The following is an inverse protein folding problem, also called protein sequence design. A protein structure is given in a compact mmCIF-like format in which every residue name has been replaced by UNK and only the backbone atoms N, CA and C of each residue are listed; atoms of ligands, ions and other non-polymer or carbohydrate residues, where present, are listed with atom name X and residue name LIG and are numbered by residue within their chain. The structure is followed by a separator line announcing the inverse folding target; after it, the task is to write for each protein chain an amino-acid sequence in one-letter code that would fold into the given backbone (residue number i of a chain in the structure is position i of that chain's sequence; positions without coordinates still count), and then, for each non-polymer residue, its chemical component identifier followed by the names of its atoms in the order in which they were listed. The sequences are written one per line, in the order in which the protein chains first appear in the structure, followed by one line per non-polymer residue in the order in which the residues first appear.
data_IF_143546203924
#
_entry.id   IF_143546203924
#
_cell.length_a   1.000
_cell.length_b   1.000
_cell.length_c   1.000
_cell.angle_alpha   90.00
_cell.angle_beta   90.00
_cell.angle_gamma   90.00
#
_symmetry.space_group_name_H-M   'P 1'
#
loop_
_entity.id
_entity.type
_entity.pdbx_description
1 polymer ?
#
# COMPACT_ATOMS: atom_id res chain seq x y z
N UNK A 1 9.10 -2.07 14.63
CA UNK A 1 8.46 -2.32 13.54
C UNK A 1 8.60 -1.61 12.42
N UNK A 2 8.74 -1.64 10.90
CA UNK A 2 8.76 -0.84 9.91
C UNK A 2 7.95 -1.10 8.86
N UNK A 3 7.64 -0.18 8.24
CA UNK A 3 6.80 -0.43 7.07
C UNK A 3 7.40 0.02 5.68
N UNK A 4 6.45 -0.37 4.64
CA UNK A 4 6.69 0.23 3.06
C UNK A 4 7.40 1.63 3.34
N UNK A 5 6.72 2.56 3.60
CA UNK A 5 6.93 3.92 4.32
C UNK A 5 8.19 4.50 4.93
N UNK A 6 8.52 4.18 5.95
CA UNK A 6 9.04 4.43 6.53
C UNK A 6 10.69 3.53 6.19
N UNK A 7 10.61 2.43 5.84
CA UNK A 7 11.94 1.79 5.07
C UNK A 7 12.38 1.47 4.10
N UNK A 8 11.35 2.20 3.14
CA UNK A 8 11.44 1.88 1.59
C UNK A 8 11.06 3.60 1.08
N UNK A 9 10.37 3.54 0.86
CA UNK A 9 9.49 5.36 0.61
C UNK A 9 11.03 6.55 1.20
N UNK A 10 10.52 6.51 2.18
CA UNK A 10 10.84 7.56 2.92
C UNK A 10 12.67 8.19 2.64
N UNK A 11 13.39 7.20 2.38
CA UNK A 11 14.72 7.18 1.59
C UNK A 11 14.74 8.43 0.27
N UNK A 12 13.56 8.01 -0.42
CA UNK A 12 13.61 9.30 -1.84
C UNK A 12 12.62 9.70 -1.91
N UNK A 13 11.72 10.17 -0.15
CA UNK A 13 10.77 11.53 -0.34
C UNK A 13 11.01 12.79 0.33
N UNK A 14 12.29 12.27 1.57
CA UNK A 14 12.43 13.53 2.03
C UNK A 14 13.90 13.95 1.94
N UNK A 15 14.09 14.88 1.33
CA UNK A 15 15.71 15.29 0.94
C UNK A 15 16.28 15.14 2.37
N UNK A 16 16.02 14.94 3.23
CA UNK A 16 16.83 14.92 4.63
C UNK A 16 16.09 14.01 5.24
N UNK A 17 16.61 12.66 5.58
CA UNK A 17 16.20 11.93 6.35
C UNK A 17 16.92 11.41 7.50
N UNK A 18 16.53 11.39 9.32
CA UNK A 18 17.29 11.36 10.17
C UNK A 18 17.72 10.13 10.58
N UNK A 19 17.67 9.14 9.77
CA UNK A 19 18.20 7.96 9.70
C UNK A 19 18.56 7.05 8.40
N UNK A 20 18.95 6.04 8.36
CA UNK A 20 19.83 5.12 6.94
C UNK A 20 18.51 3.98 6.99
N UNK A 21 17.63 3.16 6.80
CA UNK A 21 17.10 2.04 6.53
C UNK A 21 17.69 0.97 6.71
N UNK A 22 18.69 1.32 5.75
CA UNK A 22 19.82 -0.24 5.41
C UNK A 22 21.05 -0.12 6.57
N UNK A 23 21.36 0.72 7.34
CA UNK A 23 22.17 1.13 7.85
C UNK A 23 21.80 0.59 9.31
N UNK A 24 20.76 1.59 9.85
CA UNK A 24 21.01 1.58 10.93
C UNK A 24 20.20 0.21 11.54
N UNK A 25 19.36 -0.65 10.70
CA UNK A 25 18.63 -1.55 11.24
C UNK A 25 19.01 -3.20 10.17
N UNK A 26 18.76 -4.10 11.03
CA UNK A 26 19.06 -5.15 10.83
C UNK A 26 17.27 -5.51 10.86
N UNK A 27 17.20 -6.41 9.43
CA UNK A 27 15.75 -7.09 9.02
C UNK A 27 15.48 -8.17 10.04
N UNK A 28 14.82 -8.30 10.29
CA UNK A 28 14.46 -9.72 11.14
C UNK A 28 13.27 -10.53 10.38
N UNK A 29 12.10 -9.88 9.99
CA UNK A 29 10.71 -10.73 9.42
C UNK A 29 9.89 -9.82 8.86
N UNK A 30 9.98 -10.32 7.33
CA UNK A 30 8.60 -9.67 6.96
C UNK A 30 6.95 -10.47 7.55
N UNK A 31 6.34 -9.46 7.78
CA UNK A 31 5.65 -10.20 8.51
C UNK A 31 4.33 -10.02 8.13
N UNK A 32 3.91 -8.98 7.36
CA UNK A 32 2.12 -8.80 6.77
C UNK A 32 2.36 -8.18 5.76
N UNK A 33 1.97 -8.50 4.54
CA UNK A 33 1.76 -8.06 3.23
C UNK A 33 0.07 -7.67 3.07
N UNK A 34 -0.26 -6.61 3.32
CA UNK A 34 -1.62 -6.70 3.48
C UNK A 34 -2.07 -5.67 1.88
N UNK A 35 -3.09 -5.91 1.05
CA UNK A 35 -3.61 -6.11 -0.17
C UNK A 35 -4.11 -4.94 0.50
N UNK A 36 -4.39 -3.87 -1.00
CA UNK A 36 -4.86 -2.77 -1.09
C UNK A 36 -6.24 -2.70 -1.97
N UNK A 37 -7.19 -2.06 -1.87
CA UNK A 37 -8.56 -1.45 -2.19
C UNK A 37 -8.25 0.07 -2.94
N UNK A 38 -8.48 -0.16 -4.03
CA UNK A 38 -9.10 1.21 -4.95
C UNK A 38 -10.87 1.17 -5.03
N UNK A 39 -11.55 2.21 -3.93
CA UNK A 39 -12.29 2.37 -3.60
C UNK A 39 -12.63 3.92 -3.97
N UNK A 40 -14.17 3.70 -4.61
CA UNK A 40 -14.25 5.23 -5.25
C UNK A 40 -15.93 5.74 -4.13
N UNK A 41 -16.07 7.05 -3.88
CA UNK A 41 -17.33 7.40 -3.36
C UNK A 41 -18.88 7.05 -4.83
N UNK A 42 -19.54 6.68 -4.19
CA UNK A 42 -20.71 5.75 -5.15
C UNK A 42 -21.45 7.49 -6.07
N UNK A 43 -21.28 8.21 -5.59
CA UNK A 43 -21.80 9.76 -6.57
C UNK A 43 -20.50 9.84 -8.02
N UNK A 44 -19.08 9.27 -7.80
CA UNK A 44 -18.23 9.03 -8.95
C UNK A 44 -19.13 8.18 -10.34
N UNK A 45 -19.34 8.50 -11.35
CA UNK A 45 -20.45 7.97 -12.43
C UNK A 45 -19.44 6.80 -13.29
N UNK A 46 -18.51 5.83 -12.91
CA UNK A 46 -17.75 4.88 -13.13
C UNK A 46 -17.64 3.93 -12.39
N UNK A 47 -17.47 2.46 -13.31
CA UNK A 47 -17.96 1.33 -12.69
C UNK A 47 -16.39 0.18 -12.76
N UNK A 48 -15.63 0.60 -13.82
CA UNK A 48 -14.20 0.38 -14.11
C UNK A 48 -13.09 1.31 -14.17
N UNK A 49 -11.89 0.77 -14.19
CA UNK A 49 -10.57 1.15 -13.62
C UNK A 49 -10.48 2.16 -15.46
N UNK A 50 -11.00 1.45 -16.32
CA UNK A 50 -11.05 2.56 -17.71
C UNK A 50 -11.69 3.59 -17.68
N UNK A 51 -13.03 3.12 -16.97
CA UNK A 51 -14.27 4.53 -17.23
C UNK A 51 -13.40 5.25 -15.87
N UNK A 52 -13.38 5.13 -15.32
CA UNK A 52 -11.93 6.02 -14.45
C UNK A 52 -10.73 6.85 -14.64
N UNK A 53 -9.79 5.82 -15.58
CA UNK A 53 -8.89 6.28 -16.62
C UNK A 53 -9.55 7.90 -17.15
N UNK A 54 -10.63 7.09 -18.17
CA UNK A 54 -11.60 8.03 -19.33
C UNK A 54 -11.81 9.68 -18.44
N UNK A 55 -12.46 9.29 -17.28
CA UNK A 55 -13.11 10.09 -16.50
C UNK A 55 -11.86 11.26 -16.23
N UNK A 56 -10.73 11.20 -15.79
CA UNK A 56 -9.91 11.33 -14.84
C UNK A 56 -8.54 12.71 -16.18
N UNK A 57 -8.74 11.79 -17.55
CA UNK A 57 -8.48 12.40 -18.63
C UNK A 57 -9.75 13.48 -19.21
N UNK A 58 -10.74 12.99 -19.15
CA UNK A 58 -11.80 14.15 -19.62
C UNK A 58 -11.52 15.76 -18.81
N UNK A 59 -11.49 15.03 -17.34
CA UNK A 59 -11.56 16.29 -16.34
C UNK A 59 -10.26 16.02 -15.69
N UNK A 60 -8.91 16.56 -15.76
CA UNK A 60 -7.85 16.76 -15.11
C UNK A 60 -7.94 18.29 -13.93
N UNK A 61 -7.87 17.65 -12.85
CA UNK A 61 -7.24 18.11 -11.83
C UNK A 61 -8.85 18.32 -11.14
N UNK A 62 -9.93 17.58 -11.69
CA UNK A 62 -11.33 17.99 -10.99
C UNK A 62 -11.34 16.07 -9.90
N UNK A 63 -10.45 14.88 -10.19
CA UNK A 63 -11.06 14.16 -9.11
C UNK A 63 -9.52 14.10 -8.20
N UNK A 64 -10.22 13.88 -6.86
CA UNK A 64 -8.99 14.35 -5.73
C UNK A 64 -9.45 12.32 -5.03
N UNK A 65 -7.62 11.98 -4.72
CA UNK A 65 -7.60 10.83 -4.32
C UNK A 65 -7.42 11.26 -2.42
N UNK A 66 -7.79 10.91 -1.50
CA UNK A 66 -7.50 11.01 -0.61
C UNK A 66 -6.24 9.89 0.12
N UNK A 67 -5.23 9.92 1.15
CA UNK A 67 -4.68 9.15 1.52
C UNK A 67 -4.43 8.98 2.69
N UNK A 68 -3.64 8.55 3.61
CA UNK A 68 -3.24 8.19 5.27
C UNK A 68 -2.20 9.22 5.64
N UNK A 69 -1.92 10.23 4.41
CA UNK A 69 -1.01 10.59 4.73
C UNK A 69 0.29 11.23 4.01
N UNK A 70 1.30 11.71 3.55
CA UNK A 70 2.38 11.58 2.95
C UNK A 70 3.35 10.34 3.16
N UNK A 71 3.99 9.79 1.93
CA UNK A 71 4.85 8.46 2.02
C UNK A 71 4.17 7.06 2.57
N UNK A 72 2.95 7.37 2.54
CA UNK A 72 1.86 6.28 2.95
C UNK A 72 1.79 5.24 1.54
N UNK A 73 1.33 3.80 1.65
CA UNK A 73 0.96 3.29 0.39
C UNK A 73 -0.17 3.65 -0.19
N UNK A 74 -1.18 4.23 0.60
CA UNK A 74 -2.03 5.02 -0.10
C UNK A 74 -1.90 5.85 -1.03
N UNK A 75 -0.96 6.68 -0.73
CA UNK A 75 -0.43 8.02 -1.72
C UNK A 75 0.71 7.48 -2.48
N UNK A 76 1.78 6.21 -2.31
CA UNK A 76 1.98 5.72 -3.65
C UNK A 76 1.42 5.08 -4.66
N UNK A 77 0.42 4.55 -4.10
CA UNK A 77 -0.69 4.04 -4.91
C UNK A 77 -1.53 4.82 -5.84
N UNK A 78 -1.60 6.59 -5.52
CA UNK A 78 -2.12 6.97 -5.84
C UNK A 78 -1.00 7.97 -7.04
N UNK A 79 -0.07 7.71 -6.73
CA UNK A 79 0.99 8.49 -7.48
C UNK A 79 1.84 7.75 -8.61
N UNK A 80 1.61 6.21 -8.06
CA UNK A 80 1.57 5.26 -8.94
C UNK A 80 0.54 5.03 -10.23
N UNK A 81 -0.56 5.19 -9.55
CA UNK A 81 -1.65 5.47 -10.81
C UNK A 81 -1.95 6.54 -11.52
N UNK A 82 -1.61 7.56 -11.41
CA UNK A 82 -1.04 8.79 -12.03
C UNK A 82 -0.01 8.63 -13.30
N UNK A 83 1.32 8.30 -12.52
CA UNK A 83 2.28 8.13 -13.58
C UNK A 83 1.64 7.05 -14.61
N UNK A 84 1.21 5.68 -14.21
CA UNK A 84 0.79 4.67 -15.66
C UNK A 84 -0.45 5.31 -16.05
N UNK A 85 -1.20 5.87 -15.34
CA UNK A 85 -2.61 6.08 -16.32
C UNK A 85 -2.35 7.43 -17.03
N UNK A 86 -1.12 8.28 -16.81
CA UNK A 86 -0.64 9.82 -17.57
C UNK A 86 -2.11 10.44 -16.89
N UNK A 87 -2.96 10.53 -15.96
CA UNK A 87 -3.69 11.41 -15.26
C UNK A 87 -3.47 12.46 -14.44
N UNK A 88 -4.11 13.19 -14.39
CA UNK A 88 -4.16 14.25 -13.40
C UNK A 88 -5.05 14.26 -12.43
N UNK A 89 -4.67 13.92 -11.37
CA UNK A 89 -6.01 13.79 -9.65
C UNK A 89 -5.27 14.75 -8.85
N UNK A 90 -5.70 15.10 -7.93
CA UNK A 90 -5.34 15.95 -7.12
C UNK A 90 -5.68 14.79 -5.56
N UNK A 91 -4.18 15.17 -4.53
CA UNK A 91 -3.94 14.25 -3.60
C UNK A 91 -4.50 15.26 -2.32
N UNK A 92 -5.30 15.08 -2.19
CA UNK A 92 -5.56 15.23 -0.46
C UNK A 92 -4.91 14.41 0.98
N UNK A 93 -4.18 14.83 1.56
CA UNK A 93 -3.21 14.02 2.87
C UNK A 93 -4.23 14.17 3.64
N UNK A 94 -4.65 12.76 4.09
CA UNK A 94 -4.89 13.25 6.04
C UNK A 94 -3.86 12.51 7.09
N UNK A 95 -4.23 12.82 8.18
CA UNK A 95 -4.05 12.45 9.33
C UNK A 95 -3.74 10.52 9.42
N UNK A 96 -3.78 9.76 8.81
CA UNK A 96 -4.48 8.59 8.83
C UNK A 96 -5.48 8.22 8.11
N UNK A 97 -5.79 6.64 8.29
CA UNK A 97 -7.45 6.18 7.30
C UNK A 97 -8.51 6.44 7.42
N UNK A 98 -8.45 6.59 9.06
CA UNK A 98 -10.59 6.53 9.62
C UNK A 98 -10.61 8.49 9.02
N UNK A 99 -9.74 9.31 8.89
CA UNK A 99 -10.49 10.56 8.59
C UNK A 99 -10.39 10.57 6.90
N UNK A 100 -9.45 10.19 6.16
CA UNK A 100 -9.32 9.85 4.74
C UNK A 100 -10.60 9.12 4.56
N UNK A 101 -11.22 7.68 5.32
CA UNK A 101 -12.28 7.33 4.70
C UNK A 101 -13.59 8.14 5.10
N UNK A 102 -14.07 8.63 6.12
CA UNK A 102 -14.57 9.42 6.34
C UNK A 102 -15.28 10.49 4.94
N UNK A 103 -14.13 11.17 4.96
CA UNK A 103 -14.38 11.80 3.80
C UNK A 103 -14.68 11.70 2.63
N UNK A 104 -14.22 10.53 2.05
CA UNK A 104 -14.29 9.97 1.22
C UNK A 104 -15.67 9.35 1.15
N UNK A 105 -16.41 8.66 2.27
CA UNK A 105 -18.09 8.50 2.90
C UNK A 105 -18.64 9.54 2.40
N UNK A 106 -18.34 10.48 3.02
CA UNK A 106 -19.02 12.55 2.93
C UNK A 106 -19.01 12.72 1.19
N UNK A 107 -18.17 12.47 0.83
CA UNK A 107 -18.17 12.85 -0.81
C UNK A 107 -17.11 13.87 -1.02
N UNK A 108 -16.54 14.26 -0.20
CA UNK A 108 -15.27 15.49 -0.20
C UNK A 108 -14.09 15.14 -1.05
N UNK A 109 -13.84 13.44 -1.35
CA UNK A 109 -13.04 13.63 -2.12
C UNK A 109 -13.62 12.21 -3.14
N UNK A 110 -12.89 12.12 -4.05
CA UNK A 110 -13.44 10.92 -5.20
C UNK A 110 -13.17 9.25 -4.85
N UNK A 111 -11.98 9.26 -4.29
CA UNK A 111 -11.31 7.89 -4.47
C UNK A 111 -10.33 7.70 -3.22
N UNK A 112 -10.16 6.35 -2.90
CA UNK A 112 -8.67 6.41 -1.82
C UNK A 112 -8.19 5.02 -2.81
N UNK A 113 -6.91 4.52 -2.00
CA UNK A 113 -6.28 3.68 -2.02
C UNK A 113 -5.94 3.01 -0.40
N UNK A 114 -7.03 2.24 -0.04
CA UNK A 114 -6.95 1.68 1.06
C UNK A 114 -6.15 0.20 1.81
N UNK A 115 -6.22 -0.35 2.34
CA UNK A 115 -5.60 -1.60 2.68
C UNK A 115 -7.13 -1.90 3.11
N UNK A 116 -7.71 -3.37 2.36
CA UNK A 116 -8.84 -4.09 2.08
C UNK A 116 -9.33 -4.10 3.94
N UNK A 117 -8.48 -4.44 4.73
CA UNK A 117 -9.53 -4.72 6.17
C UNK A 117 -10.75 -2.91 6.66
N UNK A 118 -9.94 -2.32 5.59
CA UNK A 118 -10.05 -0.65 6.51
C UNK A 118 -11.19 -0.41 5.57
N UNK A 119 -11.45 -0.68 4.17
CA UNK A 119 -12.82 -0.17 3.89
C UNK A 119 -13.85 -0.92 3.43
N UNK A 120 -12.91 -2.34 2.89
CA UNK A 120 -14.13 -3.57 2.67
C UNK A 120 -15.48 -3.55 3.88
N UNK A 121 -15.39 -3.43 4.81
CA UNK A 121 -16.65 -3.06 5.64
C UNK A 121 -17.67 -2.12 5.39
N UNK A 122 -16.66 -1.00 4.20
CA UNK A 122 -17.87 -0.31 3.54
C UNK A 122 -18.12 -0.40 2.16
N UNK A 123 -17.65 -1.25 1.95
CA UNK A 123 -18.21 -1.70 0.82
C UNK A 123 -19.02 -2.72 1.06
N UNK A 124 -19.03 -3.83 1.70
CA UNK A 124 -20.30 -4.25 2.08
C UNK A 124 -21.44 -3.83 2.76
N UNK A 125 -21.27 -2.71 3.38
CA UNK A 125 -22.46 -1.67 3.57
C UNK A 125 -22.80 -0.40 2.06
N UNK A 126 -22.39 -0.56 1.19
CA UNK A 126 -22.65 -0.12 -0.12
C UNK A 126 -22.68 1.78 -0.16
N UNK A 127 -21.52 2.08 1.30
CA UNK A 127 -21.08 3.22 1.36
C UNK A 127 -20.10 3.74 0.51
N UNK A 128 -19.39 2.66 -0.03
CA UNK A 128 -18.27 2.76 -1.22
C UNK A 128 -18.24 1.81 -1.70
N UNK A 129 -17.66 1.83 -3.17
CA UNK A 129 -17.83 1.16 -4.81
C UNK A 129 -16.37 0.86 -4.64
N UNK A 130 -15.98 -0.65 -4.24
CA UNK A 130 -14.69 -1.46 -4.97
C UNK A 130 -14.58 -1.11 -6.46
N UNK A 131 -13.15 -0.80 -6.91
CA UNK A 131 -13.36 -0.91 -8.40
C UNK A 131 -12.21 -1.41 -8.84
N UNK A 132 -11.04 -2.12 -7.86
CA UNK A 132 -9.86 -2.85 -8.23
C UNK A 132 -9.18 -3.58 -6.95
N UNK A 133 -8.75 -4.21 -7.18
CA UNK A 133 -7.25 -4.73 -6.13
C UNK A 133 -6.24 -3.69 -6.60
N UNK A 134 -4.83 -3.58 -5.82
CA UNK A 134 -3.95 -2.94 -5.94
C UNK A 134 -2.91 -3.80 -6.24
N UNK A 135 -2.68 -5.35 -5.49
CA UNK A 135 -1.94 -6.74 -5.77
C UNK A 135 -1.91 -6.69 -7.19
N UNK A 136 -0.76 -7.46 -6.81
CA UNK A 136 -0.53 -8.29 -8.58
C UNK A 136 -1.90 -9.05 -8.73
N UNK A 137 -2.64 -9.94 -7.94
CA UNK A 137 -3.29 -11.08 -8.09
C UNK A 137 -4.17 -10.52 -7.21
N UNK A 138 -6.11 -11.31 -7.78
CA UNK A 138 -6.77 -10.94 -6.92
C UNK A 138 -6.78 -11.51 -5.64
N UNK A 139 -7.55 -10.81 -4.72
CA UNK A 139 -7.64 -10.99 -3.54
C UNK A 139 -8.63 -12.15 -3.18
N UNK A 140 -8.38 -13.39 -2.44
CA UNK A 140 -9.63 -14.22 -2.01
C UNK A 140 -10.64 -13.20 -0.76
N UNK A 141 -10.36 -12.31 -0.01
CA UNK A 141 -11.38 -11.56 0.27
C UNK A 141 -12.81 -10.77 -0.51
N UNK A 142 -11.74 -10.75 -1.34
CA UNK A 142 -12.92 -9.91 -2.82
C UNK A 142 -12.58 -10.26 -4.37
N UNK A 143 -13.18 -12.06 -4.12
CA UNK A 143 -12.91 -13.13 -5.51
C UNK A 143 -13.13 -12.02 -7.11
N UNK A 144 -13.97 -11.02 -6.46
CA UNK A 144 -15.35 -10.81 -7.68
C UNK A 144 -14.26 -9.36 -8.06
N UNK A 145 -13.49 -9.24 -7.71
CA UNK A 145 -12.81 -7.39 -7.85
C UNK A 145 -11.79 -7.88 -8.82
N UNK A 146 -11.63 -7.51 -10.21
CA UNK A 146 -10.11 -7.20 -10.85
C UNK A 146 -9.06 -6.58 -10.70
N UNK A 147 -8.13 -6.59 -10.49
CA UNK A 147 -6.95 -6.22 -9.92
C UNK A 147 -6.54 -5.00 -10.89
N UNK A 148 -6.16 -3.49 -10.91
CA UNK A 148 -6.15 -2.88 -11.46
C UNK A 148 -4.61 -2.84 -12.48
N UNK A 149 -4.44 -4.18 -12.48
CA UNK A 149 -3.07 -4.79 -13.72
C UNK A 149 -4.49 -5.49 -14.94
N UNK A 150 -5.28 -6.42 -14.72
CA UNK A 150 -6.28 -6.72 -15.09
C UNK A 150 -6.73 -5.82 -16.02
N UNK A 151 -6.95 -5.16 -14.95
CA UNK A 151 -8.48 -4.34 -15.71
C UNK A 151 -7.99 -3.02 -16.77
N UNK A 152 -7.01 -2.74 -16.81
CA UNK A 152 -6.06 -1.45 -17.22
C UNK A 152 -4.73 -1.12 -17.56
N UNK A 153 -4.20 -1.42 -16.30
CA UNK A 153 -2.70 -1.28 -16.27
C UNK A 153 -1.79 -2.38 -15.72
N UNK A 154 -1.31 -3.01 -16.95
CA UNK A 154 -0.55 -3.98 -17.03
C UNK A 154 0.91 -3.66 -15.80
N UNK A 155 1.49 -4.62 -15.20
CA UNK A 155 2.33 -4.49 -13.93
C UNK A 155 1.77 -3.33 -12.87
N UNK A 156 0.49 -2.91 -12.62
CA UNK A 156 0.53 -2.18 -11.57
C UNK A 156 0.23 -2.61 -10.43
N UNK A 157 1.13 -2.70 -9.13
CA UNK A 157 1.30 -3.60 -8.08
C UNK A 157 1.68 -2.55 -6.79
N UNK A 158 1.02 -2.55 -6.01
CA UNK A 158 1.51 -2.41 -4.30
C UNK A 158 0.90 -2.85 -3.62
N UNK A 159 1.49 -3.62 -2.51
CA UNK A 159 1.30 -4.24 -1.08
C UNK A 159 1.85 -3.32 -0.16
N UNK A 160 0.94 -3.11 0.62
CA UNK A 160 1.28 -2.61 1.95
C UNK A 160 1.75 -3.80 2.90
N UNK A 161 3.42 -3.59 2.88
CA UNK A 161 3.70 -4.51 3.97
C UNK A 161 4.48 -3.98 5.19
N UNK A 162 4.51 -4.52 6.39
CA UNK A 162 4.87 -4.02 7.94
C UNK A 162 6.08 -5.53 7.95
N UNK A 163 6.90 -4.87 8.35
CA UNK A 163 8.23 -5.98 9.08
C UNK A 163 8.58 -5.72 10.27
N UNK A 164 9.13 -6.53 10.81
CA UNK A 164 10.08 -6.54 12.59
C UNK A 164 11.78 -6.26 11.71
N UNK A 165 12.36 -5.45 12.53
CA UNK A 165 13.93 -4.76 12.55
C UNK A 165 14.51 -4.86 13.98
N UNK A 166 15.53 -4.95 13.74
CA UNK A 166 16.25 -5.09 15.32
C UNK A 166 17.26 -3.73 15.02
N UNK A 167 18.33 -2.76 15.76
CA UNK A 167 18.93 -2.18 15.66
C UNK A 167 19.87 -2.73 15.27
N UNK A 168 20.96 -2.03 14.09
CA UNK A 168 21.92 -2.29 13.45
C UNK A 168 23.54 -3.06 14.60
N UNK A 169 23.90 -3.80 14.41
CA UNK A 169 24.97 -4.45 15.04
C UNK A 169 23.72 -5.72 16.17
N UNK A 170 22.83 -5.45 16.21
CA UNK A 170 22.11 -6.84 17.16
C UNK A 170 22.50 -7.88 16.65
N UNK A 171 23.63 -9.02 17.31
CA UNK A 171 24.35 -10.53 16.98
C UNK A 171 23.15 -10.90 16.09
N UNK A 172 23.56 -12.04 15.12
CA UNK A 172 23.04 -12.60 14.20
C UNK A 172 22.28 -13.71 14.96
N UNK A 173 22.86 -14.65 16.25
CA UNK A 173 21.92 -15.47 16.53
C UNK A 173 21.11 -15.02 17.08
N UNK A 174 20.82 -13.93 17.67
CA UNK A 174 19.65 -13.30 17.87
C UNK A 174 18.26 -12.61 16.98
N UNK A 175 19.03 -12.22 15.83
CA UNK A 175 18.37 -12.38 14.52
C UNK A 175 17.55 -13.36 14.36
N UNK A 176 18.36 -14.78 13.94
CA UNK A 176 18.19 -15.91 13.76
C UNK A 176 17.24 -16.39 14.72
N UNK A 177 16.92 -15.90 16.27
CA UNK A 177 16.31 -16.56 17.27
C UNK A 177 14.87 -16.08 16.91
N UNK A 178 14.85 -14.68 16.58
CA UNK A 178 13.64 -13.72 16.54
C UNK A 178 12.56 -13.84 15.33
N UNK A 179 13.84 -14.21 14.43
CA UNK A 179 13.14 -14.99 13.26
C UNK A 179 12.02 -15.72 13.12
N UNK A 180 12.88 -17.30 13.81
CA UNK A 180 12.46 -18.41 13.82
C UNK A 180 11.21 -18.48 14.88
N UNK A 181 10.83 -17.62 15.89
CA UNK A 181 9.88 -17.63 16.72
C UNK A 181 8.84 -16.67 15.78
N UNK A 182 8.83 -15.60 15.24
CA UNK A 182 7.96 -15.26 14.45
C UNK A 182 7.65 -15.77 13.27
N UNK A 183 8.33 -16.77 12.54
CA UNK A 183 7.51 -17.61 11.41
C UNK A 183 7.06 -18.77 12.24
N UNK A 184 6.76 -19.19 13.54
CA UNK A 184 6.74 -20.22 14.42
C UNK A 184 4.83 -19.63 14.15
N UNK A 185 4.78 -18.20 15.08
CA UNK A 185 3.76 -17.74 15.49
C UNK A 185 2.61 -17.47 14.11
N UNK A 186 3.39 -16.68 13.02
CA UNK A 186 2.93 -16.28 11.56
C UNK A 186 1.99 -17.85 11.49
N UNK A 187 2.77 -18.74 11.59
CA UNK A 187 1.99 -20.21 11.09
C UNK A 187 0.87 -20.46 11.48
N UNK A 188 0.51 -20.18 12.47
CA UNK A 188 -0.35 -20.39 13.54
C UNK A 188 -1.51 -20.39 12.76
N UNK A 189 -2.13 -21.38 13.00
CA UNK A 189 -3.86 -21.35 12.08
C UNK A 189 -4.66 -20.23 12.41
N UNK A 190 -4.84 -20.41 13.85
CA UNK A 190 -5.91 -18.51 13.63
C UNK A 190 -4.86 -17.34 13.59
N UNK A 191 -4.01 -17.21 13.60
CA UNK A 191 -3.34 -16.38 12.93
C UNK A 191 -3.41 -16.04 11.33
N UNK A 192 -2.94 -17.38 10.66
CA UNK A 192 -3.52 -17.05 8.93
C UNK A 192 -5.01 -16.73 8.44
N UNK A 193 -6.15 -17.97 9.53
CA UNK A 193 -7.19 -17.47 9.02
C UNK A 193 -8.02 -15.43 9.34
N UNK A 194 -7.30 -14.78 10.30
CA UNK A 194 -7.27 -13.95 10.64
C UNK A 194 -6.76 -13.45 9.44
N UNK A 195 -5.32 -13.32 9.62
CA UNK A 195 -5.03 -12.30 7.56
C UNK A 195 -5.62 -12.82 6.49
N UNK A 196 -5.84 -13.80 6.70
CA UNK A 196 -7.01 -14.22 5.30
C UNK A 196 -8.01 -13.30 5.24
N UNK A 197 -8.69 -13.39 6.19
CA UNK A 197 -10.51 -12.90 6.21
C UNK A 197 -9.84 -11.26 6.12
N UNK A 198 -8.69 -10.87 6.68
CA UNK A 198 -8.69 -9.52 6.47
C UNK A 198 -7.72 -9.02 5.60
N UNK A 199 -7.47 -9.84 4.27
CA UNK A 199 -7.12 -9.61 2.91
C UNK A 199 -5.54 -9.07 3.15
N UNK A 200 -4.75 -9.94 4.21
CA UNK A 200 -3.19 -10.08 4.02
C UNK A 200 -2.52 -10.84 4.56
N UNK A 201 -1.63 -10.87 3.91
CA UNK A 201 -0.94 -12.44 3.51
C UNK A 201 0.40 -12.56 4.30
N UNK A 202 1.11 -13.52 4.68
CA UNK A 202 2.12 -13.77 5.32
C UNK A 202 3.14 -14.77 4.15
N UNK A 203 4.16 -14.38 3.87
CA UNK A 203 4.82 -15.66 2.88
C UNK A 203 6.58 -15.92 4.35
N UNK A 204 6.48 -17.26 4.51
CA UNK A 204 7.72 -17.47 5.81
C UNK A 204 9.06 -17.05 5.01
N UNK A 205 9.63 -15.89 5.77
CA UNK A 205 10.98 -15.52 4.64
C UNK A 205 12.03 -15.77 6.19
N UNK A 206 13.65 -15.58 5.37
CA UNK A 206 14.37 -15.49 6.45
C UNK A 206 14.80 -14.10 6.62
N UNK A 207 15.74 -13.79 7.67
CA UNK A 207 16.32 -11.92 7.19
C UNK A 207 16.96 -11.70 5.96
N UNK A 208 17.79 -12.67 5.29
CA UNK A 208 17.97 -12.42 4.15
C UNK A 208 17.36 -11.55 2.79
N UNK A 209 15.85 -12.72 2.98
CA UNK A 209 15.46 -13.05 1.94
C UNK A 209 14.56 -11.36 2.59
N UNK A 210 14.12 -10.70 3.36
CA UNK A 210 13.72 -9.52 3.72
C UNK A 210 14.48 -8.41 3.62
N UNK A 211 15.72 -9.22 3.62
CA UNK A 211 16.99 -7.30 3.46
C UNK A 211 17.07 -7.15 1.61
N UNK A 212 16.49 -8.51 0.88
CA UNK A 212 16.53 -8.42 -0.17
C UNK A 212 15.40 -7.52 -0.98
N UNK A 213 14.46 -8.31 -0.37
CA UNK A 213 12.97 -7.57 -0.92
C UNK A 213 13.13 -6.09 -0.52
N UNK A 214 13.70 -5.50 1.00
CA UNK A 214 13.66 -4.25 1.29
C UNK A 214 14.64 -3.33 0.34
N UNK A 215 15.64 -3.68 -0.30
CA UNK A 215 16.31 -3.39 -1.23
C UNK A 215 15.33 -2.82 -2.13
N UNK A 216 14.95 -4.41 -3.04
CA UNK A 216 14.04 -4.39 -4.36
C UNK A 216 13.50 -2.95 -4.32
N UNK A 217 12.26 -3.01 -2.79
CA UNK A 217 11.57 -2.37 -2.60
C UNK A 217 11.75 -0.72 -2.68
N UNK A 218 13.32 -0.50 -2.04
CA UNK A 218 13.66 0.97 -2.10
C UNK A 218 13.99 1.37 -3.65
N UNK A 219 14.58 0.95 -4.42
CA UNK A 219 14.95 0.64 -5.96
C UNK A 219 13.27 1.16 -6.43
N UNK A 220 12.36 0.24 -6.24
CA UNK A 220 11.41 0.47 -7.28
C UNK A 220 10.44 1.60 -6.84
N UNK A 221 10.15 2.25 -5.20
CA UNK A 221 9.67 2.96 -4.62
C UNK A 221 10.73 4.25 -5.11
N UNK A 222 11.93 4.60 -5.21
CA UNK A 222 12.79 5.11 -5.60
C UNK A 222 12.36 6.12 -6.99
N UNK A 223 12.51 4.89 -7.63
CA UNK A 223 11.91 5.13 -9.46
C UNK A 223 10.41 6.15 -9.58
N UNK A 224 9.42 5.60 -8.98
CA UNK A 224 8.14 5.92 -9.19
C UNK A 224 8.19 7.57 -8.51
N UNK A 225 8.79 7.84 -7.59
CA UNK A 225 9.13 8.91 -6.88
C UNK A 225 9.65 10.06 -7.66
N UNK A 226 10.59 9.58 -8.22
CA UNK A 226 11.32 10.42 -8.92
C UNK A 226 10.60 10.87 -10.29
N UNK A 227 10.01 9.97 -10.92
CA UNK A 227 8.56 9.95 -11.83
C UNK A 227 7.70 10.32 -11.76
N UNK A 228 6.86 10.47 -10.65
CA UNK A 228 5.94 11.72 -10.07
C UNK A 228 6.30 12.79 -9.58
N UNK A 229 7.72 13.07 -9.56
CA UNK A 229 7.80 14.27 -8.74
C UNK A 229 7.16 14.77 -7.45
N UNK A 230 6.99 13.03 -6.62
CA UNK A 230 6.37 13.70 -5.58
C UNK A 230 7.94 14.00 -4.37
N UNK A 231 7.18 14.95 -3.64
CA UNK A 231 8.17 15.16 -2.61
C UNK A 231 7.41 15.66 -1.28
N UNK A 232 7.59 15.50 0.17
CA UNK A 232 7.03 16.18 0.99
C UNK A 232 8.03 17.47 2.02
N UNK A 233 8.98 17.98 1.59
CA UNK A 233 9.64 19.26 2.10
C UNK A 233 10.30 20.16 0.62
#
# INVERSE_FOLDING_TARGET
MGSIGTHAVNVSLFSRLPYDPLRDFAPVALVIQAEGLLVLHPSVPVKTVKELIALARARPGQLAYASAGNGTASHLAGELFKSMAKVDIVHIPYKGNVPAITDLIGGQTSMLFATMPTVLPQVKAGKLRALAVASAQRSPAAPNVPTIAEAALPGFEITNWIGVFAPAGTPADIVARLNAEIMRIMRLPEVQSRLANEGAKFAPNTPHEFAAFQKSEIAKWGKVIRESGARVD
#
